data_IF_074136247248
#
_entry.id   IF_074136247248
#
_cell.length_a   1.000
_cell.length_b   1.000
_cell.length_c   1.000
_cell.angle_alpha   90.00
_cell.angle_beta   90.00
_cell.angle_gamma   90.00
#
_symmetry.space_group_name_H-M   'P 1'
#
loop_
_entity.id
_entity.type
_entity.pdbx_description
1 polymer ?
#
# COMPACT_ATOMS: atom_id res chain seq x y z
N UNK A 1 11.51 -1.43 15.32
CA UNK A 1 10.73 -1.18 13.80
C UNK A 1 10.08 -2.28 13.53
N UNK A 2 8.86 -1.65 13.23
CA UNK A 2 7.84 -2.99 12.74
C UNK A 2 8.23 -3.04 11.08
N UNK A 3 8.58 -4.58 10.62
CA UNK A 3 8.61 -4.43 8.98
C UNK A 3 7.57 -4.33 8.58
N UNK A 4 7.90 -3.07 7.60
CA UNK A 4 6.58 -2.28 6.59
C UNK A 4 6.04 -3.52 5.90
N UNK A 5 6.98 -4.36 5.38
CA UNK A 5 6.08 -5.28 4.11
C UNK A 5 4.85 -5.73 5.41
N UNK A 6 5.41 -6.59 6.40
CA UNK A 6 4.26 -7.43 6.86
C UNK A 6 3.34 -6.98 7.79
N UNK A 7 3.38 -5.13 8.05
CA UNK A 7 2.57 -4.40 7.82
C UNK A 7 1.63 -4.21 7.30
N UNK A 8 2.31 -4.00 5.75
CA UNK A 8 1.55 -3.84 4.86
C UNK A 8 0.71 -4.72 4.26
N UNK A 9 1.20 -6.19 4.33
CA UNK A 9 0.22 -7.42 3.92
C UNK A 9 -0.24 -7.54 4.83
N UNK A 10 -0.85 -7.37 6.45
CA UNK A 10 -1.86 -7.42 7.13
C UNK A 10 -3.00 -6.68 6.92
N UNK A 11 -2.66 -5.12 6.43
CA UNK A 11 -3.81 -4.60 5.95
C UNK A 11 -4.03 -5.05 4.43
N UNK A 12 -3.35 -5.32 3.54
CA UNK A 12 -4.43 -5.89 1.90
C UNK A 12 -4.98 -7.04 2.35
N UNK A 13 -4.40 -8.14 3.48
CA UNK A 13 -5.47 -8.91 3.57
C UNK A 13 -6.87 -8.86 4.31
N UNK A 14 -6.61 -8.03 5.15
CA UNK A 14 -7.68 -7.43 5.73
C UNK A 14 -8.74 -6.43 4.78
N UNK A 15 -8.50 -5.53 3.38
CA UNK A 15 -8.93 -5.23 2.69
C UNK A 15 -9.87 -5.90 1.95
N UNK A 16 -9.10 -7.41 1.70
CA UNK A 16 -9.35 -8.34 0.54
C UNK A 16 -10.41 -9.35 0.83
N UNK A 17 -10.44 -9.68 2.68
CA UNK A 17 -11.32 -11.01 2.79
C UNK A 17 -10.31 -11.90 2.79
N UNK A 18 -9.21 -11.76 2.78
CA UNK A 18 -8.27 -13.40 2.29
C UNK A 18 -6.69 -13.14 2.58
N UNK A 19 -6.72 -14.30 3.56
CA UNK A 19 -5.49 -14.56 4.39
C UNK A 19 -4.43 -15.13 3.95
N UNK A 20 -4.72 -15.63 2.72
CA UNK A 20 -3.64 -15.69 1.49
C UNK A 20 -3.33 -14.52 -0.15
N UNK A 21 -3.56 -13.89 0.37
CA UNK A 21 -3.65 -13.04 -0.62
C UNK A 21 -1.98 -11.90 -0.30
N UNK A 22 -1.56 -12.03 -1.07
CA UNK A 22 -0.30 -11.21 -1.29
C UNK A 22 -0.34 -10.16 -2.27
N UNK A 23 1.09 -9.43 -2.18
CA UNK A 23 1.36 -8.45 -3.47
C UNK A 23 1.52 -8.83 -5.01
N UNK A 24 1.04 -8.11 -5.75
CA UNK A 24 1.22 -8.38 -7.35
C UNK A 24 2.44 -7.72 -7.66
N UNK A 25 3.41 -8.07 -8.23
CA UNK A 25 4.70 -7.47 -8.48
C UNK A 25 4.69 -6.05 -8.63
N UNK A 26 5.58 -5.17 -8.10
CA UNK A 26 5.61 -3.85 -7.79
C UNK A 26 4.15 -2.77 -7.30
N UNK A 27 3.69 -4.01 -6.09
CA UNK A 27 2.96 -3.22 -5.55
C UNK A 27 3.44 -2.87 -4.32
N UNK A 28 4.45 -3.23 -3.67
CA UNK A 28 4.68 -3.25 -2.47
C UNK A 28 6.05 -2.45 -2.47
N UNK A 29 6.54 -2.17 -3.49
CA UNK A 29 7.41 -0.84 -4.04
C UNK A 29 7.08 0.24 -3.99
N UNK A 30 5.79 0.16 -4.80
CA UNK A 30 5.16 1.42 -4.97
C UNK A 30 4.58 2.00 -3.48
N UNK A 31 4.15 0.90 -2.59
CA UNK A 31 3.96 1.56 -1.03
C UNK A 31 5.11 1.64 0.16
N UNK A 32 5.90 1.34 -0.54
CA UNK A 32 7.64 1.70 0.11
C UNK A 32 8.25 2.97 0.05
N UNK A 33 8.08 2.87 -1.69
CA UNK A 33 8.39 4.20 -1.97
C UNK A 33 7.54 5.69 -1.34
N UNK A 34 5.91 5.51 -1.52
CA UNK A 34 5.42 6.33 -0.69
C UNK A 34 5.60 6.90 1.05
N UNK A 35 5.63 5.46 1.89
CA UNK A 35 5.29 5.37 2.84
C UNK A 35 7.09 5.81 3.71
N UNK A 36 7.60 4.71 3.06
CA UNK A 36 8.58 4.96 3.69
C UNK A 36 10.16 5.38 3.50
N UNK A 37 9.91 5.96 1.80
CA UNK A 37 10.96 6.81 1.21
C UNK A 37 10.60 7.96 1.25
N UNK A 38 9.11 8.56 1.75
CA UNK A 38 8.75 9.47 1.74
C UNK A 38 8.58 10.39 0.29
N UNK A 39 8.47 9.48 -1.14
CA UNK A 39 9.04 10.11 -2.09
C UNK A 39 7.53 10.16 -3.24
N UNK A 40 7.58 10.77 -4.36
CA UNK A 40 6.49 10.30 -5.26
C UNK A 40 6.65 9.50 -5.91
N UNK A 41 5.48 8.41 -6.34
CA UNK A 41 6.06 7.46 -7.16
C UNK A 41 4.96 7.54 -8.33
N UNK A 42 5.56 6.83 -9.60
CA UNK A 42 4.31 7.00 -11.16
C UNK A 42 3.91 5.30 -11.29
N UNK A 43 2.47 4.98 -11.11
CA UNK A 43 2.71 3.62 -11.53
C UNK A 43 1.91 3.44 -12.73
N UNK A 44 2.37 2.85 -13.57
CA UNK A 44 1.98 2.88 -15.07
C UNK A 44 1.77 1.24 -15.33
N UNK A 45 0.49 0.69 -14.86
CA UNK A 45 -0.01 -0.51 -15.26
C UNK A 45 -1.11 -0.74 -15.37
N UNK A 46 -1.61 -2.08 -16.39
CA UNK A 46 -2.70 -1.97 -17.00
C UNK A 46 -4.61 -2.47 -15.90
N UNK A 47 -5.01 -2.47 -16.43
CA UNK A 47 -6.73 -2.11 -15.83
C UNK A 47 -6.54 -3.39 -15.56
N UNK A 48 -7.17 -3.72 -14.17
CA UNK A 48 -7.15 -5.11 -12.98
C UNK A 48 -5.67 -5.57 -12.06
N UNK A 49 -4.51 -4.42 -12.50
CA UNK A 49 -3.55 -4.98 -11.82
C UNK A 49 -3.93 -4.79 -10.15
N UNK A 50 -5.18 -3.77 -9.86
CA UNK A 50 -4.65 -3.25 -8.46
C UNK A 50 -4.09 -2.69 -8.16
N UNK A 51 -4.24 -1.39 -8.72
CA UNK A 51 -3.96 0.09 -8.25
C UNK A 51 -4.52 0.44 -7.40
N UNK A 52 -5.81 0.30 -6.78
CA UNK A 52 -6.32 0.39 -5.40
C UNK A 52 -5.61 0.01 -3.95
N UNK A 53 -5.67 -1.13 -4.25
CA UNK A 53 -4.59 -1.53 -3.05
C UNK A 53 -3.02 -0.91 -2.99
N UNK A 54 -2.71 -0.75 -3.23
CA UNK A 54 -1.75 0.40 -3.58
C UNK A 54 -1.70 1.57 -2.88
N UNK A 55 -2.96 2.44 -2.96
CA UNK A 55 -2.92 3.98 -2.21
C UNK A 55 -3.94 3.46 -1.43
N UNK A 56 -4.29 2.38 -0.55
CA UNK A 56 -5.51 2.32 0.76
C UNK A 56 -4.35 1.52 1.57
N UNK A 57 -4.07 0.69 0.81
CA UNK A 57 -2.64 -0.06 1.85
C UNK A 57 -1.86 1.66 2.45
N UNK A 58 -1.27 2.27 1.35
CA UNK A 58 -0.29 3.65 2.06
C UNK A 58 -0.92 4.17 2.51
N UNK A 59 -2.56 4.77 2.44
CA UNK A 59 -2.74 5.86 3.05
C UNK A 59 -3.15 4.86 4.34
N UNK A 60 -3.46 3.91 4.59
CA UNK A 60 -3.53 3.03 6.40
C UNK A 60 -2.86 3.14 6.89
N UNK A 61 -1.56 3.02 6.29
CA UNK A 61 -0.22 2.99 6.96
C UNK A 61 0.15 4.09 6.99
N UNK A 62 0.45 5.15 6.53
CA UNK A 62 0.45 6.82 6.83
C UNK A 62 -0.22 6.94 8.07
N UNK A 63 -1.34 7.10 7.68
CA UNK A 63 -2.38 7.46 9.08
C UNK A 63 -1.89 6.33 10.24
N UNK A 64 -1.88 5.31 10.32
CA UNK A 64 -1.53 4.91 11.75
C UNK A 64 0.21 4.95 12.11
N UNK A 65 0.64 5.85 11.63
CA UNK A 65 1.99 7.16 11.31
C UNK A 65 1.95 8.28 12.20
N UNK A 66 0.61 8.55 12.32
CA UNK A 66 0.33 9.88 12.65
C UNK A 66 0.29 10.71 11.42
N UNK A 67 0.29 10.35 10.48
CA UNK A 67 -0.21 11.21 9.25
C UNK A 67 -1.39 11.62 8.90
N UNK A 68 -1.83 12.84 8.58
CA UNK A 68 -2.95 12.78 7.87
C UNK A 68 -3.83 12.00 7.04
N UNK A 69 -5.02 12.48 6.53
CA UNK A 69 -5.65 12.17 5.54
C UNK A 69 -5.33 11.91 4.03
N UNK A 70 -5.43 10.87 3.32
CA UNK A 70 -5.00 11.15 1.64
C UNK A 70 -6.52 11.76 1.20
N UNK A 71 -6.20 12.14 -0.17
CA UNK A 71 -6.98 12.99 -0.84
C UNK A 71 -6.77 11.83 -2.42
N UNK A 72 -7.94 11.23 -2.87
CA UNK A 72 -8.15 10.11 -3.68
C UNK A 72 -8.49 10.72 -5.11
N UNK A 73 -8.25 11.33 -6.28
CA UNK A 73 -9.17 11.90 -7.25
C UNK A 73 -8.84 11.01 -8.54
#
# INVERSE_FOLDING_TARGET
MTDSRAAALAILRALVGRDDADFHDGQFEAIETLVDQRRRALVVQRTGWGKSAVYFVATLLLRRRGAGPTILV
#
